data_IF_689721336015
#
_entry.id   IF_689721336015
#
_cell.length_a   1.000
_cell.length_b   1.000
_cell.length_c   1.000
_cell.angle_alpha   90.00
_cell.angle_beta   90.00
_cell.angle_gamma   90.00
#
_symmetry.space_group_name_H-M   'P 1'
#
loop_
_entity.id
_entity.type
_entity.pdbx_description
1 polymer ?
#
# COMPACT_ATOMS: atom_id res chain seq x y z
N UNK A 1 15.06 -11.68 4.79
CA UNK A 1 13.96 -11.36 4.03
C UNK A 1 13.92 -10.21 3.09
N UNK A 2 13.71 -10.12 2.06
CA UNK A 2 13.71 -8.63 1.48
C UNK A 2 12.55 -8.29 0.89
N UNK A 3 11.42 -8.67 1.52
CA UNK A 3 9.66 -8.69 1.20
C UNK A 3 9.75 -8.37 -0.10
N UNK A 4 10.13 -8.98 -1.35
CA UNK A 4 10.16 -8.56 -2.67
C UNK A 4 9.13 -9.11 -3.34
N UNK A 5 7.87 -8.28 -3.72
CA UNK A 5 6.94 -8.40 -3.73
C UNK A 5 5.85 -9.09 -3.08
N UNK A 6 5.94 -8.27 -1.98
CA UNK A 6 5.02 -8.71 -0.71
C UNK A 6 3.85 -8.53 -1.18
N UNK A 7 3.39 -9.54 -2.25
CA UNK A 7 1.57 -9.64 -2.77
C UNK A 7 1.00 -10.65 -2.71
N UNK A 8 -0.24 -10.99 -2.11
CA UNK A 8 -0.97 -12.27 -2.14
C UNK A 8 -2.65 -11.63 -2.66
N UNK A 9 -3.04 -13.04 -3.54
CA UNK A 9 -4.60 -12.87 -4.01
C UNK A 9 -5.57 -14.07 -2.95
N UNK A 10 -6.70 -13.65 -2.38
CA UNK A 10 -7.72 -14.72 -2.27
C UNK A 10 -8.92 -14.53 -3.21
N UNK A 11 -9.13 -15.70 -3.56
CA UNK A 11 -10.16 -16.07 -4.46
C UNK A 11 -11.33 -16.43 -3.30
N UNK A 12 -12.33 -15.89 -3.32
CA UNK A 12 -13.70 -15.91 -2.39
C UNK A 12 -15.11 -16.93 -3.22
N UNK A 13 -15.44 -17.49 -2.62
CA UNK A 13 -16.68 -18.35 -3.23
C UNK A 13 -17.91 -17.22 -3.45
N UNK A 14 -18.49 -16.78 -4.08
CA UNK A 14 -19.55 -15.91 -4.19
C UNK A 14 -19.36 -14.40 -4.94
N UNK A 15 -20.04 -13.49 -4.58
CA UNK A 15 -19.89 -12.08 -5.38
C UNK A 15 -20.29 -10.97 -4.23
N UNK A 16 -19.65 -9.49 -4.40
CA UNK A 16 -19.65 -8.58 -3.54
C UNK A 16 -20.70 -7.59 -4.16
N UNK A 17 -21.67 -7.88 -5.53
CA UNK A 17 -22.58 -6.99 -5.75
C UNK A 17 -23.86 -7.12 -4.72
N UNK A 18 -24.31 -5.63 -5.08
CA UNK A 18 -25.36 -5.67 -4.39
C UNK A 18 -25.63 -5.10 -2.40
N UNK A 19 -24.35 -4.61 -2.24
CA UNK A 19 -23.88 -4.25 -0.91
C UNK A 19 -23.56 -2.44 -1.25
N UNK A 20 -24.64 -1.53 -0.54
CA UNK A 20 -23.38 -0.44 -0.87
C UNK A 20 -22.70 0.60 -0.38
N UNK A 21 -22.22 -0.45 0.34
CA UNK A 21 -20.04 0.06 0.92
C UNK A 21 -19.51 -0.94 0.34
N UNK A 22 -19.65 -1.29 -0.35
CA UNK A 22 -18.87 -2.50 -1.27
C UNK A 22 -18.58 -1.83 -2.60
N UNK A 23 -17.25 -1.83 -3.22
CA UNK A 23 -16.83 -1.35 -4.67
C UNK A 23 -15.29 -2.18 -4.67
N UNK A 24 -15.01 -2.06 -6.09
CA UNK A 24 -13.35 -2.76 -6.01
C UNK A 24 -12.79 -1.28 -6.42
N UNK A 25 -12.08 -0.93 -6.38
CA UNK A 25 -10.51 -0.46 -6.39
C UNK A 25 -9.77 -0.09 -7.57
N UNK A 26 -9.85 0.73 -8.60
CA UNK A 26 -9.39 0.59 -9.72
C UNK A 26 -7.37 0.57 -9.59
N UNK A 27 -7.23 -0.18 -10.48
CA UNK A 27 -5.48 -0.54 -10.03
C UNK A 27 -4.55 0.36 -10.95
N UNK A 28 -3.17 0.80 -10.26
CA UNK A 28 -2.69 1.56 -10.67
C UNK A 28 -1.63 1.29 -12.18
N UNK A 29 -1.50 1.65 -13.13
CA UNK A 29 -0.76 1.07 -13.96
C UNK A 29 0.55 1.38 -14.76
N UNK A 30 0.81 2.70 -14.28
CA UNK A 30 2.16 3.29 -14.60
C UNK A 30 2.76 3.28 -13.43
N UNK A 31 4.27 3.83 -13.76
CA UNK A 31 5.29 3.01 -12.60
C UNK A 31 5.57 4.69 -12.48
N UNK A 32 5.84 5.90 -12.92
CA UNK A 32 5.51 7.16 -12.60
C UNK A 32 4.91 7.70 -11.35
N UNK A 33 5.83 7.44 -10.12
CA UNK A 33 4.75 7.74 -8.94
C UNK A 33 4.46 9.31 -8.44
N UNK A 34 5.71 9.72 -8.56
CA UNK A 34 6.09 11.08 -7.81
C UNK A 34 7.05 11.75 -8.16
N UNK A 35 7.16 13.38 -8.21
CA UNK A 35 8.74 13.61 -7.73
C UNK A 35 8.92 14.62 -6.99
N UNK A 36 10.25 14.95 -6.44
CA UNK A 36 10.35 16.31 -5.23
C UNK A 36 9.71 17.15 -5.58
N UNK A 37 9.43 17.72 -6.81
CA UNK A 37 8.84 18.85 -7.13
C UNK A 37 6.87 19.05 -7.64
N UNK A 38 6.86 17.76 -7.17
CA UNK A 38 5.37 17.33 -7.90
C UNK A 38 5.07 16.46 -6.87
N UNK A 39 4.50 16.77 -5.38
CA UNK A 39 4.81 15.06 -4.98
C UNK A 39 2.77 15.11 -4.86
N UNK A 40 2.79 13.47 -5.42
CA UNK A 40 1.66 12.96 -5.01
C UNK A 40 1.09 12.62 -3.50
N UNK A 41 0.31 12.68 -2.94
CA UNK A 41 -0.60 12.57 -2.03
C UNK A 41 -0.88 11.28 -2.21
N UNK A 42 -1.59 10.48 -0.91
CA UNK A 42 -2.17 9.50 -0.92
C UNK A 42 -2.73 8.95 0.59
N UNK A 43 -3.63 8.47 0.50
CA UNK A 43 -4.25 7.75 1.65
C UNK A 43 -4.11 6.29 2.12
N UNK A 44 -3.86 6.14 3.08
CA UNK A 44 -3.51 5.00 3.58
C UNK A 44 -4.84 4.73 5.17
N UNK A 45 -5.21 3.41 4.70
CA UNK A 45 -6.44 3.21 5.55
C UNK A 45 -6.35 1.93 6.81
N UNK A 46 -6.69 1.87 7.89
CA UNK A 46 -6.27 0.62 8.48
C UNK A 46 -6.93 1.25 10.16
N UNK A 47 -6.59 -0.25 10.86
CA UNK A 47 -7.33 -0.38 12.48
C UNK A 47 -5.79 -0.45 13.09
N UNK A 48 -4.39 -0.35 12.03
CA UNK A 48 -3.55 -0.74 13.20
C UNK A 48 -3.25 0.73 13.80
N UNK A 49 -2.05 0.25 14.35
CA UNK A 49 -1.25 1.35 16.36
C UNK A 49 -1.78 2.58 15.86
N UNK A 50 -2.18 3.38 16.44
CA UNK A 50 -2.40 4.62 16.50
C UNK A 50 -1.25 5.47 17.06
N UNK A 51 -0.88 4.68 18.51
CA UNK A 51 0.22 4.99 19.21
C UNK A 51 1.09 3.91 19.47
N UNK A 52 2.22 3.94 19.43
CA UNK A 52 3.26 2.43 19.63
C UNK A 52 3.02 2.28 21.11
N UNK A 53 2.90 2.92 21.97
CA UNK A 53 2.61 3.16 23.31
C UNK A 53 1.15 2.65 24.23
N UNK A 54 -0.28 2.63 22.71
CA UNK A 54 -1.65 2.75 23.04
C UNK A 54 -1.99 1.63 23.83
N UNK A 55 -3.11 1.27 24.42
CA UNK A 55 -3.40 0.17 25.21
C UNK A 55 -4.25 -0.69 24.39
N UNK A 56 -3.92 -0.34 23.09
CA UNK A 56 -5.32 -1.43 21.69
C UNK A 56 -5.10 -0.38 20.36
N UNK A 57 -5.74 -1.82 19.51
CA UNK A 57 -6.21 -1.43 18.40
C UNK A 57 -7.74 0.06 18.39
N UNK A 58 -7.38 0.81 17.34
CA UNK A 58 -8.33 1.49 17.00
C UNK A 58 -9.97 0.64 16.83
N UNK A 59 -11.35 0.71 17.21
CA UNK A 59 -12.54 0.11 16.76
C UNK A 59 -13.20 0.76 15.61
N UNK A 60 -12.80 1.84 15.26
CA UNK A 60 -13.02 2.64 13.79
C UNK A 60 -11.64 3.08 12.91
N UNK A 61 -12.08 2.70 12.09
CA UNK A 61 -11.15 2.78 11.10
C UNK A 61 -10.46 4.77 10.64
N UNK A 62 -9.11 4.18 10.81
CA UNK A 62 -8.48 5.44 10.87
C UNK A 62 -8.07 5.83 9.49
N UNK A 63 -7.50 7.42 8.94
CA UNK A 63 -6.89 7.15 8.05
C UNK A 63 -6.05 8.36 7.80
N UNK A 64 -4.91 8.24 7.18
CA UNK A 64 -3.60 9.15 7.19
C UNK A 64 -3.62 9.67 5.89
N UNK A 65 -3.33 10.71 5.83
CA UNK A 65 -3.17 11.26 4.30
C UNK A 65 -1.54 11.96 4.31
N UNK A 66 -0.57 10.78 3.44
CA UNK A 66 0.80 11.13 3.28
C UNK A 66 1.61 11.33 1.99
N UNK A 67 2.57 12.43 1.65
CA UNK A 67 2.91 12.20 0.73
C UNK A 67 4.09 10.75 0.28
N UNK A 68 4.05 10.79 -1.11
CA UNK A 68 4.73 9.59 -1.96
C UNK A 68 5.83 9.88 -2.00
N UNK A 69 7.33 9.20 -1.37
CA UNK A 69 8.51 9.88 -1.31
C UNK A 69 8.98 9.17 -2.81
N UNK A 70 10.01 9.88 -3.32
CA UNK A 70 10.66 9.48 -4.51
C UNK A 70 11.39 8.19 -4.28
N UNK A 71 11.90 7.19 -5.37
CA UNK A 71 12.45 6.30 -5.19
C UNK A 71 13.67 6.44 -5.03
N UNK A 72 14.65 7.23 -5.71
CA UNK A 72 16.10 7.87 -5.24
C UNK A 72 16.45 7.94 -3.56
N UNK A 73 15.66 8.65 -3.18
CA UNK A 73 15.55 9.73 -1.85
C UNK A 73 15.34 8.49 -0.52
N UNK A 74 14.03 7.44 -1.15
CA UNK A 74 13.47 6.55 -0.23
C UNK A 74 14.80 5.48 -0.02
N UNK A 75 15.41 5.08 -1.18
CA UNK A 75 17.09 4.21 -1.58
C UNK A 75 17.98 4.63 -0.54
N UNK A 76 18.33 6.22 -0.40
CA UNK A 76 19.16 7.00 0.22
C UNK A 76 18.86 6.91 2.08
N UNK A 77 17.54 6.82 2.38
CA UNK A 77 16.73 6.89 3.37
C UNK A 77 17.31 5.29 4.04
N UNK A 78 17.21 4.42 3.99
CA UNK A 78 16.89 2.82 4.01
C UNK A 78 18.36 2.62 3.51
N UNK A 79 19.25 2.32 3.11
CA UNK A 79 20.94 2.29 2.79
C UNK A 79 20.86 2.17 4.44
N UNK A 80 21.40 0.88 4.62
CA UNK A 80 22.10 -0.30 3.40
C UNK A 80 20.59 -1.37 3.22
N UNK A 81 19.27 -1.10 3.82
CA UNK A 81 18.38 -1.62 3.45
C UNK A 81 18.00 -1.81 1.85
N UNK A 82 17.82 -2.85 1.04
CA UNK A 82 17.48 -3.00 -0.28
C UNK A 82 16.02 -2.28 -0.27
N UNK A 83 16.03 -1.69 -1.37
CA UNK A 83 14.91 -1.14 -2.00
C UNK A 83 14.62 -1.44 -3.37
N UNK A 84 13.71 -2.55 -3.74
CA UNK A 84 13.58 -2.99 -4.82
C UNK A 84 12.67 -1.94 -6.03
N UNK A 85 12.94 -2.33 -7.23
CA UNK A 85 11.77 -2.08 -7.81
C UNK A 85 10.25 -2.24 -8.26
N UNK A 86 10.32 -3.37 -7.07
CA UNK A 86 8.45 -3.92 -6.96
C UNK A 86 8.29 -2.84 -5.18
N UNK A 87 9.04 -2.08 -4.84
CA UNK A 87 8.75 -0.89 -3.49
C UNK A 87 8.49 0.16 -4.14
N UNK A 88 7.52 0.87 -3.98
CA UNK A 88 7.27 2.44 -3.30
C UNK A 88 7.32 2.97 -1.94
N UNK A 89 7.29 4.30 -1.58
CA UNK A 89 7.86 4.98 -0.34
C UNK A 89 6.54 5.79 -0.18
N UNK A 90 6.00 5.60 0.83
CA UNK A 90 5.50 6.64 0.98
C UNK A 90 5.67 7.12 2.80
N UNK A 91 5.06 8.88 2.88
CA UNK A 91 5.31 9.22 4.52
C UNK A 91 6.27 10.32 4.83
N UNK A 92 5.67 10.80 5.88
CA UNK A 92 6.42 12.01 6.23
C UNK A 92 6.24 11.79 8.07
N UNK A 93 7.51 12.80 8.77
CA UNK A 93 7.13 12.56 9.88
C UNK A 93 6.07 13.01 10.46
N UNK A 94 6.08 11.79 11.89
CA UNK A 94 4.70 11.99 12.41
C UNK A 94 3.20 11.04 11.75
N UNK A 95 3.46 11.03 10.66
CA UNK A 95 2.17 10.08 9.76
C UNK A 95 2.93 8.95 8.77
N UNK A 96 2.26 7.78 9.57
CA UNK A 96 2.27 6.90 8.45
C UNK A 96 1.19 5.49 8.51
N UNK A 97 1.46 4.35 7.81
CA UNK A 97 0.81 3.52 8.29
C UNK A 97 1.87 2.62 9.37
N UNK A 98 1.08 2.07 10.33
CA UNK A 98 1.76 1.59 11.32
C UNK A 98 1.24 -0.27 11.72
N UNK A 99 1.83 -0.51 12.56
CA UNK A 99 1.83 -2.03 12.89
C UNK A 99 -0.02 -2.37 12.66
N UNK A 100 -0.52 -3.88 12.41
CA UNK A 100 -1.55 -4.00 12.01
C UNK A 100 -2.48 -3.04 10.87
N UNK A 101 -1.45 -2.33 9.99
CA UNK A 101 -2.21 -1.63 8.74
C UNK A 101 -1.31 -2.42 7.27
N UNK A 102 -0.88 -4.12 7.73
CA UNK A 102 0.12 -4.83 6.32
C UNK A 102 -1.41 -5.40 6.16
N UNK A 103 -1.05 -5.09 4.46
CA UNK A 103 -2.17 -5.82 3.54
C UNK A 103 -2.92 -4.82 3.36
N UNK A 104 -3.11 -3.41 4.19
CA UNK A 104 -3.76 -2.41 3.85
C UNK A 104 -3.49 -1.30 2.40
N UNK A 105 -4.52 -0.91 2.32
CA UNK A 105 -4.76 -0.34 0.46
C UNK A 105 -3.35 1.56 1.04
N UNK A 106 -2.88 1.35 -0.06
CA UNK A 106 -2.24 2.63 -0.42
C UNK A 106 -2.89 3.75 -1.54
N UNK A 107 -4.06 4.37 -1.38
CA UNK A 107 -4.56 4.85 -2.31
C UNK A 107 -4.33 6.08 -3.03
N UNK A 108 -4.11 6.36 -4.11
CA UNK A 108 -3.85 7.91 -4.88
C UNK A 108 -4.96 7.99 -5.81
N UNK A 109 -5.67 9.73 -6.08
CA UNK A 109 -6.25 9.99 -7.14
C UNK A 109 -7.40 8.58 -7.49
N UNK A 110 -7.89 8.16 -6.42
CA UNK A 110 -9.07 6.95 -6.60
C UNK A 110 -8.49 5.60 -7.13
N UNK A 111 -6.96 5.47 -7.08
CA UNK A 111 -6.46 4.27 -7.29
C UNK A 111 -5.80 3.45 -7.04
N UNK A 112 -5.60 2.22 -6.34
CA UNK A 112 -4.80 1.38 -5.80
C UNK A 112 -3.16 1.77 -6.17
N UNK A 113 -2.51 2.26 -5.65
CA UNK A 113 -1.01 2.61 -5.38
C UNK A 113 -0.08 1.45 -5.24
N UNK A 114 -0.39 0.95 -3.88
CA UNK A 114 0.06 -0.16 -2.98
C UNK A 114 -0.26 -0.42 -1.75
N UNK A 115 0.31 -1.87 -1.47
CA UNK A 115 0.42 -3.02 -0.21
C UNK A 115 0.69 -2.19 0.57
N UNK A 116 0.81 -2.00 2.22
CA UNK A 116 1.58 -2.01 2.90
C UNK A 116 2.37 -3.08 3.56
N UNK A 117 3.45 -2.97 3.32
CA UNK A 117 4.67 -3.92 3.69
C UNK A 117 5.20 -4.14 5.19
N UNK A 118 5.90 -2.86 4.40
CA UNK A 118 6.85 -2.97 5.79
C UNK A 118 7.55 -1.56 6.15
N UNK A 119 8.56 -1.42 7.22
CA UNK A 119 8.39 -0.15 7.86
C UNK A 119 9.25 0.00 9.16
N UNK A 120 9.70 0.87 9.47
CA UNK A 120 10.30 1.36 10.56
C UNK A 120 10.08 0.64 11.99
N UNK A 121 10.80 -0.06 12.93
CA UNK A 121 9.81 0.03 14.10
C UNK A 121 9.09 0.69 15.13
N UNK A 122 9.51 1.80 14.44
CA UNK A 122 8.62 3.01 15.20
C UNK A 122 7.65 3.84 13.80
N UNK A 123 6.58 3.80 13.79
CA UNK A 123 5.37 4.49 13.16
C UNK A 123 5.70 6.12 13.07
N UNK A 124 5.19 6.51 11.63
CA UNK A 124 5.58 7.73 11.91
C UNK A 124 7.21 8.39 11.85
N UNK A 125 7.72 7.47 12.09
CA UNK A 125 9.80 8.36 12.07
C UNK A 125 9.95 9.11 10.57
N UNK A 126 11.44 9.27 10.62
CA UNK A 126 12.05 9.92 9.71
C UNK A 126 11.99 9.02 8.14
N UNK A 127 12.56 7.52 8.45
CA UNK A 127 11.57 6.75 7.52
C UNK A 127 10.56 6.27 6.89
N UNK A 128 10.23 6.34 5.66
CA UNK A 128 8.77 6.54 5.02
C UNK A 128 8.56 4.73 4.79
N UNK A 129 7.47 4.73 5.29
CA UNK A 129 6.50 3.45 5.18
C UNK A 129 6.99 2.66 3.59
N UNK A 130 7.31 1.19 3.52
CA UNK A 130 7.30 0.47 2.33
C UNK A 130 6.26 -0.11 2.07
N UNK A 131 5.69 -0.19 0.76
CA UNK A 131 4.60 -0.84 0.11
C UNK A 131 4.96 -1.39 -0.99
N UNK A 132 4.11 -2.64 -1.03
CA UNK A 132 4.45 -3.46 -2.48
C UNK A 132 4.08 -2.36 -3.54
N UNK A 133 4.55 -1.91 -5.11
CA UNK A 133 4.17 -1.60 -5.95
C UNK A 133 3.09 -1.99 -6.67
N UNK A 134 1.86 -1.55 -7.14
CA UNK A 134 1.26 -1.91 -8.09
C UNK A 134 1.44 -2.67 -9.37
N UNK A 135 2.35 -1.13 -10.16
CA UNK A 135 2.56 -1.70 -11.34
C UNK A 135 3.47 -2.47 -11.49
N UNK A 136 4.37 -3.12 -10.45
CA UNK A 136 5.30 -4.15 -10.49
C UNK A 136 4.61 -5.72 -10.31
N UNK A 137 3.50 -5.38 -9.79
CA UNK A 137 2.72 -6.62 -9.95
C UNK A 137 1.83 -7.00 -10.34
N UNK A 138 1.92 -6.60 -11.24
CA UNK A 138 0.34 -6.24 -12.32
C UNK A 138 0.64 -7.82 -13.00
N UNK A 139 1.54 -8.20 -13.65
CA UNK A 139 1.85 -9.39 -14.48
C UNK A 139 1.05 -10.46 -13.22
N UNK A 140 1.78 -10.61 -12.16
CA UNK A 140 0.68 -11.81 -11.47
C UNK A 140 -0.39 -11.66 -11.12
N UNK A 141 -0.83 -10.33 -11.02
CA UNK A 141 -2.36 -10.31 -10.94
C UNK A 141 -3.16 -10.79 -11.88
N UNK A 142 -2.96 -10.09 -13.18
CA UNK A 142 -3.27 -10.16 -14.81
C UNK A 142 -2.98 -12.14 -14.72
N UNK A 143 -2.09 -12.91 -14.59
CA UNK A 143 -1.80 -14.19 -14.39
C UNK A 143 -3.03 -14.94 -14.08
N UNK A 144 -3.08 -14.27 -12.37
CA UNK A 144 -4.24 -15.08 -11.84
C UNK A 144 -5.71 -14.88 -11.84
N UNK A 145 -5.88 -13.47 -12.37
CA UNK A 145 -7.46 -12.80 -12.80
C UNK A 145 -8.11 -13.13 -14.06
N UNK A 146 -7.40 -13.05 -15.11
CA UNK A 146 -7.57 -13.40 -16.62
C UNK A 146 -8.61 -14.55 -16.76
N UNK A 147 -7.69 -15.60 -16.08
CA UNK A 147 -8.20 -17.11 -16.30
C UNK A 147 -9.63 -17.30 -15.30
N UNK A 148 -9.90 -15.65 -14.81
CA UNK A 148 -11.12 -15.54 -13.82
C UNK A 148 -12.16 -14.91 -14.87
N UNK A 149 -12.21 -14.65 -15.84
CA UNK A 149 -13.12 -13.91 -16.75
C UNK A 149 -14.00 -15.62 -17.19
N UNK A 150 -14.62 -15.21 -16.01
CA UNK A 150 -16.11 -16.45 -16.12
C UNK A 150 -16.49 -16.99 -17.60
N UNK A 151 -17.42 -18.10 -17.11
CA UNK A 151 -17.44 -18.78 -18.18
C UNK A 151 -19.13 -18.27 -18.50
N UNK A 152 -19.23 -17.80 -19.54
CA UNK A 152 -20.33 -17.31 -19.57
C UNK A 152 -21.70 -18.54 -19.09
N UNK A 153 -22.70 -18.32 -18.34
CA UNK A 153 -23.94 -18.93 -18.51
C UNK A 153 -24.97 -17.89 -18.04
#
# INVERSE_FOLDING_TARGET
NTFHNDVALVRIKGTFGGYENVAPIPLRTRTKFTTSSNPVYCTVSGWGLTNMNGDGLPEILRIVRIPLVPHTECRRKWNPFPITSSMICAGELRKDACNGDSGGPLVCNGQLYGIVSWGSNQCGSSYPGIYTSIPAVLSFLSDYMSPMQFGAA
#
